data_IF_243700580805
#
_entry.id   IF_243700580805
#
_cell.length_a   1.000
_cell.length_b   1.000
_cell.length_c   1.000
_cell.angle_alpha   90.00
_cell.angle_beta   90.00
_cell.angle_gamma   90.00
#
_symmetry.space_group_name_H-M   'P 1'
#
loop_
_entity.id
_entity.type
_entity.pdbx_description
1 polymer ?
#
# COMPACT_ATOMS: atom_id res chain seq x y z
N UNK A 1 -3.00 0.86 9.70
CA UNK A 1 -1.86 -0.25 10.22
C UNK A 1 -2.52 -1.07 8.82
N UNK A 2 -1.56 -2.00 8.60
CA UNK A 2 -1.47 -3.26 7.83
C UNK A 2 -0.52 -4.33 8.49
N UNK A 3 -1.46 -5.55 8.59
CA UNK A 3 -1.12 -6.35 9.02
C UNK A 3 -0.70 -7.64 8.36
N UNK A 4 0.62 -8.37 8.43
CA UNK A 4 1.24 -9.53 7.83
C UNK A 4 0.85 -10.57 8.93
N UNK A 5 -0.42 -11.17 8.52
CA UNK A 5 -0.54 -12.07 9.18
C UNK A 5 0.17 -13.93 8.36
N UNK A 6 0.41 -14.74 8.73
CA UNK A 6 0.62 -15.66 7.94
C UNK A 6 -0.02 -16.11 6.66
N UNK A 7 0.25 -17.18 5.96
CA UNK A 7 -0.21 -17.56 4.91
C UNK A 7 -1.95 -16.95 4.54
N UNK A 8 -2.16 -15.82 4.06
CA UNK A 8 -3.90 -16.10 3.41
C UNK A 8 -4.10 -14.31 3.90
N UNK A 9 -4.57 -14.16 5.02
CA UNK A 9 -5.00 -13.38 6.22
C UNK A 9 -4.30 -11.49 6.70
N UNK A 10 -3.76 -11.25 5.07
CA UNK A 10 -3.33 -9.68 5.38
C UNK A 10 -4.37 -8.96 5.46
N UNK A 11 -4.55 -8.00 5.94
CA UNK A 11 -5.86 -7.02 6.33
C UNK A 11 -5.27 -5.46 6.74
N UNK A 12 -5.82 -4.14 5.95
CA UNK A 12 -5.40 -2.78 6.96
C UNK A 12 -6.72 -2.65 7.97
N UNK A 13 -6.40 -1.82 8.98
CA UNK A 13 -7.71 -1.03 9.62
C UNK A 13 -7.07 0.44 10.00
N UNK A 14 -8.34 0.80 9.36
CA UNK A 14 -7.90 2.53 9.66
C UNK A 14 -8.62 2.75 10.90
N UNK A 15 -8.11 4.03 11.87
CA UNK A 15 -8.84 4.45 13.14
C UNK A 15 -8.67 5.89 13.03
N UNK A 16 -10.14 6.50 13.54
CA UNK A 16 -10.45 7.52 14.04
C UNK A 16 -9.16 8.01 15.37
N UNK A 17 -8.74 8.98 15.19
CA UNK A 17 -7.90 9.65 16.52
C UNK A 17 -8.86 11.04 17.24
N UNK A 18 -9.36 10.57 18.40
CA UNK A 18 -10.11 11.63 19.47
C UNK A 18 -9.17 12.58 19.44
N UNK A 19 -10.16 14.61 19.93
CA UNK A 19 -9.20 15.02 20.58
C UNK A 19 -8.53 14.80 21.83
N UNK A 20 -8.66 13.68 22.39
CA UNK A 20 -8.18 13.38 23.69
C UNK A 20 -7.17 12.10 23.53
N UNK A 21 -6.53 11.77 21.85
CA UNK A 21 -5.42 11.15 21.32
C UNK A 21 -6.24 9.77 21.59
N UNK A 22 -7.47 9.06 22.09
CA UNK A 22 -8.31 8.04 22.09
C UNK A 22 -8.25 7.46 20.51
N UNK A 23 -7.82 6.13 20.02
CA UNK A 23 -7.77 5.73 19.09
C UNK A 23 -9.05 4.50 18.99
N UNK A 24 -10.18 4.76 17.65
CA UNK A 24 -11.51 4.31 17.53
C UNK A 24 -11.44 3.42 16.16
N UNK A 25 -11.39 2.19 16.42
CA UNK A 25 -11.31 1.70 14.47
C UNK A 25 -12.47 2.13 13.71
N UNK A 26 -12.56 2.77 12.65
CA UNK A 26 -13.49 3.71 11.95
C UNK A 26 -14.74 2.04 11.45
N UNK A 27 -13.54 0.91 10.87
CA UNK A 27 -14.37 -0.55 10.69
C UNK A 27 -13.71 -1.22 11.01
N UNK A 28 -13.80 -2.96 11.00
CA UNK A 28 -12.96 -4.01 11.56
C UNK A 28 -11.97 -3.86 10.40
N UNK A 29 -10.78 -4.96 10.69
CA UNK A 29 -9.80 -5.11 9.99
C UNK A 29 -10.71 -5.64 8.52
N UNK A 30 -10.12 -5.17 7.48
CA UNK A 30 -10.69 -5.00 5.71
C UNK A 30 -9.91 -6.06 5.16
N UNK A 31 -9.78 -7.90 4.75
CA UNK A 31 -8.63 -8.74 4.70
C UNK A 31 -8.37 -8.37 3.34
N UNK A 32 -6.95 -8.02 2.49
CA UNK A 32 -6.50 -8.09 1.11
C UNK A 32 -6.54 -9.11 0.46
N UNK A 33 -6.83 -10.50 0.74
CA UNK A 33 -6.77 -11.80 0.29
C UNK A 33 -5.22 -11.82 0.18
N UNK A 34 -4.76 -11.32 -0.17
CA UNK A 34 -3.06 -11.02 -0.05
C UNK A 34 -2.48 -11.51 0.88
N UNK A 35 -1.14 -11.91 0.69
CA UNK A 35 -0.08 -12.37 1.52
C UNK A 35 1.10 -11.36 2.27
N UNK A 36 1.38 -11.16 3.75
CA UNK A 36 2.15 -10.47 4.36
C UNK A 36 2.61 -8.87 3.67
N UNK A 37 1.41 -8.22 3.88
CA UNK A 37 1.07 -7.05 3.98
C UNK A 37 1.95 -6.03 5.13
N UNK A 38 2.81 -5.51 4.40
CA UNK A 38 4.02 -4.73 4.93
C UNK A 38 4.16 -3.04 5.27
N UNK A 39 3.56 -2.30 4.24
CA UNK A 39 3.53 -1.25 4.08
C UNK A 39 2.55 -0.32 3.84
N UNK A 40 1.97 0.95 4.04
CA UNK A 40 1.06 1.39 3.15
C UNK A 40 1.02 3.43 3.16
N UNK A 41 0.83 3.55 2.41
CA UNK A 41 0.68 4.92 2.25
C UNK A 41 -0.37 5.25 1.66
N UNK A 42 -1.08 7.04 1.49
CA UNK A 42 -2.03 7.58 1.57
C UNK A 42 -2.35 8.59 0.23
N UNK A 43 -3.03 8.62 -0.76
CA UNK A 43 -3.17 9.56 -1.23
C UNK A 43 -4.75 10.06 -1.48
N UNK A 44 -5.09 11.35 -1.50
CA UNK A 44 -6.47 11.72 -1.26
C UNK A 44 -7.27 10.43 -0.01
N UNK A 45 -8.71 10.16 -1.52
CA UNK A 45 -9.34 9.12 -0.58
C UNK A 45 -8.88 7.34 -0.76
N UNK A 46 -7.47 7.31 -1.29
CA UNK A 46 -6.90 5.63 -1.55
C UNK A 46 -5.97 5.77 -0.32
N UNK A 47 -5.74 4.41 0.41
CA UNK A 47 -4.68 3.96 0.90
C UNK A 47 -3.98 2.05 -0.27
N UNK A 48 -2.87 2.49 -0.05
CA UNK A 48 -1.97 1.74 -1.03
C UNK A 48 -1.46 1.10 -0.16
N UNK A 49 -1.39 -0.32 0.15
CA UNK A 49 -0.69 -1.54 1.14
C UNK A 49 -0.08 -2.16 0.18
N UNK A 50 1.57 -2.58 0.17
CA UNK A 50 2.13 -4.00 -0.19
C UNK A 50 1.81 -4.65 0.45
N UNK A 51 1.97 -5.74 -0.33
CA UNK A 51 1.97 -7.39 -0.05
C UNK A 51 3.25 -7.95 -0.34
N UNK A 52 4.42 -7.95 0.80
CA UNK A 52 5.44 -8.49 0.22
C UNK A 52 5.38 -10.12 0.06
N UNK A 53 4.55 -10.75 0.41
CA UNK A 53 4.61 -12.19 0.44
C UNK A 53 4.20 -12.51 -1.24
N UNK A 54 2.85 -11.63 -2.03
CA UNK A 54 2.49 -11.54 -3.04
C UNK A 54 2.61 -10.88 -4.15
N UNK A 55 3.87 -9.68 -3.95
CA UNK A 55 4.43 -9.13 -4.49
C UNK A 55 3.51 -7.84 -5.33
N UNK A 56 2.32 -7.48 -4.55
CA UNK A 56 1.25 -6.92 -5.23
C UNK A 56 0.98 -6.14 -4.23
N UNK A 57 0.08 -4.75 -4.79
CA UNK A 57 -0.19 -3.67 -3.86
C UNK A 57 -1.72 -3.62 -4.28
N UNK A 58 -2.71 -3.74 -3.03
CA UNK A 58 -3.66 -3.36 -2.68
C UNK A 58 -4.13 -2.00 -2.27
N UNK A 59 -4.96 -1.61 -2.83
CA UNK A 59 -6.08 -0.20 -2.85
C UNK A 59 -7.12 -0.79 -1.97
N UNK A 60 -7.16 0.49 -1.33
CA UNK A 60 -8.52 0.32 -0.69
C UNK A 60 -8.95 2.15 -0.58
N UNK A 61 -10.06 1.93 -1.07
CA UNK A 61 -10.88 3.44 -0.73
C UNK A 61 -11.55 3.71 0.75
N UNK A 62 -11.45 5.03 1.01
CA UNK A 62 -11.25 5.54 2.40
C UNK A 62 -12.64 6.41 2.21
N UNK A 63 -13.65 5.99 3.04
CA UNK A 63 -14.64 6.62 2.66
C UNK A 63 -14.82 8.09 3.93
N UNK A 64 -15.19 9.04 3.73
CA UNK A 64 -15.18 10.12 4.86
C UNK A 64 -15.82 9.80 5.96
N UNK A 65 -15.68 8.94 6.62
CA UNK A 65 -16.10 8.83 8.17
C UNK A 65 -14.91 7.81 8.25
N UNK A 66 -13.90 7.12 7.33
CA UNK A 66 -12.72 6.82 7.75
C UNK A 66 -12.54 5.17 7.62
N UNK A 67 -13.96 4.74 6.93
CA UNK A 67 -13.63 3.32 6.92
C UNK A 67 -13.37 2.72 5.20
N UNK A 68 -12.75 1.92 5.32
CA UNK A 68 -12.16 0.87 4.49
C UNK A 68 -12.61 -0.16 3.39
N UNK A 69 -12.96 0.33 2.27
CA UNK A 69 -13.44 -0.98 1.27
C UNK A 69 -12.70 -1.06 0.10
N UNK A 70 -12.07 -2.89 0.03
CA UNK A 70 -11.42 -3.12 -1.37
C UNK A 70 -11.91 -2.07 -1.89
N UNK A 71 -11.13 -2.14 -3.22
CA UNK A 71 -11.26 -1.11 -4.46
C UNK A 71 -11.53 -2.91 -5.49
N UNK A 72 -10.60 -3.64 -5.38
CA UNK A 72 -10.91 -4.67 -6.26
C UNK A 72 -10.97 -5.90 -5.38
N UNK A 73 -12.09 -6.72 -5.62
CA UNK A 73 -12.45 -7.79 -4.95
C UNK A 73 -11.22 -9.17 -4.55
N UNK A 74 -10.18 -9.39 -5.65
CA UNK A 74 -9.14 -10.02 -5.62
C UNK A 74 -8.18 -9.14 -4.75
N UNK A 75 -7.86 -8.02 -4.36
CA UNK A 75 -7.37 -7.23 -3.76
C UNK A 75 -5.96 -6.98 -4.27
N UNK A 76 -5.57 -7.64 -5.26
CA UNK A 76 -5.16 -6.99 -6.58
C UNK A 76 -4.69 -6.01 -6.99
N UNK A 77 -4.22 -4.65 -6.74
CA UNK A 77 -4.51 -3.53 -7.76
C UNK A 77 -3.27 -3.39 -8.89
N UNK A 78 -2.07 -3.83 -8.50
CA UNK A 78 -0.89 -3.78 -9.21
C UNK A 78 -0.01 -4.98 -9.07
N UNK A 79 0.91 -5.34 -9.71
CA UNK A 79 1.79 -6.65 -9.68
C UNK A 79 3.23 -5.26 -9.36
N UNK A 80 4.06 -5.58 -8.50
CA UNK A 80 5.28 -4.99 -8.03
C UNK A 80 6.53 -6.00 -8.44
N UNK A 81 8.01 -5.55 -8.41
CA UNK A 81 8.95 -6.27 -8.45
C UNK A 81 8.91 -7.02 -7.11
N UNK A 82 9.57 -7.97 -6.90
CA UNK A 82 9.55 -9.42 -5.42
C UNK A 82 9.61 -8.34 -4.42
N UNK A 83 9.19 -9.20 -3.33
CA UNK A 83 9.31 -8.58 -2.16
C UNK A 83 9.14 -7.02 -1.79
N UNK A 84 7.85 -6.22 -2.27
CA UNK A 84 7.91 -4.98 -2.55
C UNK A 84 7.74 -4.58 -0.45
N UNK A 85 9.13 -4.01 0.02
CA UNK A 85 8.93 -3.70 1.36
C UNK A 85 8.86 -2.73 1.94
N UNK A 86 8.40 -1.43 0.83
CA UNK A 86 8.05 0.01 1.53
C UNK A 86 7.36 0.64 -0.09
N UNK A 87 6.87 1.74 0.70
CA UNK A 87 5.72 2.70 -0.44
C UNK A 87 5.62 4.06 0.19
N UNK A 88 5.88 4.71 -0.80
CA UNK A 88 5.65 5.89 -0.83
C UNK A 88 4.75 6.23 -2.18
N UNK A 89 3.99 7.75 -2.31
CA UNK A 89 3.40 8.56 -2.80
C UNK A 89 4.03 9.88 -2.94
N UNK A 90 3.96 10.34 -3.93
CA UNK A 90 4.47 11.91 -4.38
C UNK A 90 4.11 12.84 -3.61
N UNK A 91 4.71 14.29 -3.71
CA UNK A 91 3.33 15.11 -3.09
C UNK A 91 2.44 15.22 -3.80
N UNK A 92 2.64 15.22 -4.87
CA UNK A 92 1.01 15.68 -5.91
C UNK A 92 -0.17 14.35 -5.73
N UNK A 93 0.28 13.78 -5.06
CA UNK A 93 -0.75 12.50 -5.14
C UNK A 93 -0.65 11.66 -6.17
N UNK A 94 -0.14 11.87 -7.42
CA UNK A 94 -0.16 11.41 -8.74
C UNK A 94 0.76 9.99 -9.10
N UNK A 95 1.76 9.40 -7.91
CA UNK A 95 2.81 8.69 -8.64
C UNK A 95 3.09 8.01 -7.37
N UNK A 96 2.60 6.67 -7.16
CA UNK A 96 3.07 5.21 -6.53
C UNK A 96 4.76 4.95 -6.29
N UNK A 97 5.48 4.67 -5.36
CA UNK A 97 6.56 3.96 -5.83
C UNK A 97 6.71 2.74 -5.25
N UNK A 98 7.22 1.58 -4.62
CA UNK A 98 7.28 0.41 -4.03
C UNK A 98 8.70 0.14 -4.43
N UNK A 99 9.34 0.25 -3.43
CA UNK A 99 10.79 -0.50 -3.18
C UNK A 99 10.97 -2.02 -2.79
N UNK A 100 11.32 -2.76 -4.30
CA UNK A 100 11.48 -4.02 -4.14
C UNK A 100 12.25 -4.73 -3.82
N UNK A 101 12.40 -5.25 -2.43
CA UNK A 101 13.60 -5.85 -1.79
C UNK A 101 14.55 -6.71 -2.34
N UNK A 102 14.20 -7.70 -3.20
CA UNK A 102 14.71 -9.12 -3.47
C UNK A 102 15.54 -8.16 -4.66
N UNK A 103 14.65 -7.80 -5.84
CA UNK A 103 14.96 -7.48 -6.98
C UNK A 103 15.97 -5.74 -7.02
N UNK A 104 15.96 -5.51 -6.10
CA UNK A 104 16.71 -4.01 -5.81
C UNK A 104 16.37 -2.75 -6.86
N UNK A 105 14.71 -2.85 -6.85
CA UNK A 105 14.08 -1.63 -8.06
C UNK A 105 13.28 -1.02 -6.76
N UNK A 106 12.76 -0.22 -7.64
CA UNK A 106 11.37 0.43 -7.63
C UNK A 106 10.51 -0.05 -8.85
N UNK A 107 9.52 -0.46 -8.49
CA UNK A 107 8.57 -0.56 -9.43
C UNK A 107 7.53 1.16 -9.40
N UNK A 108 6.81 1.73 -10.25
CA UNK A 108 6.49 2.73 -9.92
C UNK A 108 5.12 2.82 -10.98
N UNK A 109 4.39 3.58 -10.39
CA UNK A 109 2.67 3.83 -10.70
C UNK A 109 2.19 5.22 -11.00
N UNK A 110 1.32 5.25 -11.90
CA UNK A 110 0.70 6.59 -12.02
C UNK A 110 -0.63 5.66 -11.13
N UNK A 111 -1.20 7.28 -10.56
CA UNK A 111 -2.43 7.15 -9.65
C UNK A 111 -3.23 7.68 -10.34
N UNK A 112 -4.20 7.08 -10.80
CA UNK A 112 -5.81 8.04 -11.75
C UNK A 112 -6.30 8.83 -10.17
N UNK A 113 -6.92 9.42 -10.56
CA UNK A 113 -8.39 10.26 -9.72
C UNK A 113 -9.17 9.06 -8.68
N UNK A 114 -9.42 7.65 -9.28
CA UNK A 114 -10.13 7.07 -8.55
C UNK A 114 -9.17 6.00 -7.91
N UNK A 115 -8.09 5.88 -7.94
CA UNK A 115 -6.75 5.07 -7.63
C UNK A 115 -6.58 4.19 -7.92
N UNK A 116 -6.68 3.91 -9.35
CA UNK A 116 -6.37 3.02 -10.44
C UNK A 116 -4.75 3.36 -10.67
N UNK A 117 -3.68 2.47 -10.49
CA UNK A 117 -2.40 2.15 -11.01
C UNK A 117 -2.35 1.74 -12.15
N UNK A 118 -1.52 2.66 -13.02
CA UNK A 118 -0.82 1.88 -14.31
C UNK A 118 0.85 2.41 -13.97
N UNK A 119 1.60 0.94 -14.68
CA UNK A 119 2.89 0.63 -14.43
C UNK A 119 3.41 1.48 -15.33
N UNK A 120 4.29 2.20 -14.40
CA UNK A 120 5.39 2.87 -15.74
C UNK A 120 6.69 1.60 -15.80
N UNK A 121 7.81 2.01 -16.34
CA UNK A 121 9.24 1.42 -16.00
C UNK A 121 9.67 1.48 -14.74
N UNK A 122 10.43 0.39 -14.80
CA UNK A 122 10.88 -0.08 -12.90
C UNK A 122 12.24 1.03 -12.94
N UNK A 123 12.62 1.58 -12.07
CA UNK A 123 14.09 1.80 -11.81
C UNK A 123 14.46 0.86 -10.91
N UNK A 124 15.43 0.20 -11.84
CA UNK A 124 16.99 -1.01 -11.34
C UNK A 124 18.09 -0.21 -10.50
N UNK A 125 18.92 -0.93 -10.04
CA UNK A 125 20.05 -1.03 -9.74
C UNK A 125 20.31 -0.36 -7.85
N UNK A 126 19.45 -0.66 -7.10
CA UNK A 126 19.34 0.06 -5.79
C UNK A 126 20.28 -1.08 -5.50
N UNK A 127 21.03 -0.39 -4.29
CA UNK A 127 22.38 -0.99 -3.09
C UNK A 127 21.35 -1.90 -2.83
N UNK A 128 21.97 -3.48 -2.70
CA UNK A 128 21.27 -4.55 -1.71
C UNK A 128 20.97 -4.72 -0.62
N UNK A 129 21.17 -3.30 0.40
CA UNK A 129 20.94 -3.42 2.15
C UNK A 129 20.22 -1.90 1.88
N UNK A 130 19.75 -0.89 0.87
CA UNK A 130 18.55 -0.06 0.56
C UNK A 130 17.45 -0.02 1.54
N UNK A 131 17.20 0.90 2.56
CA UNK A 131 16.31 0.34 3.19
C UNK A 131 15.26 2.07 3.43
N UNK A 132 13.97 1.93 3.63
CA UNK A 132 13.00 3.14 3.68
C UNK A 132 12.95 4.00 2.22
N UNK A 133 11.71 4.37 1.96
CA UNK A 133 12.07 4.84 0.56
C UNK A 133 10.99 6.55 1.13
N UNK A 134 11.24 7.92 0.92
CA UNK A 134 10.63 9.14 0.83
C UNK A 134 11.02 9.65 -0.70
N UNK A 135 9.77 10.38 -0.89
CA UNK A 135 9.44 11.31 -2.13
C UNK A 135 9.53 12.87 -1.90
N UNK A 136 10.09 13.35 -2.48
CA UNK A 136 9.93 14.78 -2.26
C UNK A 136 9.53 15.16 -3.69
#
# INVERSE_FOLDING_TARGET
EAFGGGAGLSAATAYGIGANGQWTPANGSVASTQTAACWVAVAGTHAFVTNTGSNTVTTYNVAADGKLALKTASGVDAQTGKTPGDVAVSPAGDVLYTRNTTDHSLSVFTIAADGTLSKKPDFVGLPTFAQGLVVR
#
